data_IF_371227830111
#
_entry.id   IF_371227830111
#
_cell.length_a   1.000
_cell.length_b   1.000
_cell.length_c   1.000
_cell.angle_alpha   90.00
_cell.angle_beta   90.00
_cell.angle_gamma   90.00
#
_symmetry.space_group_name_H-M   'P 1'
#
loop_
_entity.id
_entity.type
_entity.pdbx_description
1 polymer ?
#
# COMPACT_ATOMS: atom_id res chain seq x y z
N UNK A 1 35.66 13.46 -22.46
CA UNK A 1 34.83 12.10 -22.49
C UNK A 1 33.48 12.59 -21.89
N UNK A 2 32.85 12.79 -23.34
CA UNK A 2 31.01 13.23 -22.54
C UNK A 2 30.27 12.40 -22.46
N UNK A 3 29.80 12.15 -21.13
CA UNK A 3 28.85 11.17 -20.31
C UNK A 3 27.18 11.92 -21.39
N UNK A 4 27.17 11.09 -22.55
CA UNK A 4 25.62 11.20 -22.98
C UNK A 4 24.76 10.99 -22.09
N UNK A 5 24.52 11.48 -21.10
CA UNK A 5 22.67 11.37 -21.00
C UNK A 5 21.79 11.27 -21.70
N UNK A 6 21.22 9.83 -22.45
CA UNK A 6 20.04 9.52 -22.73
C UNK A 6 18.98 9.78 -22.27
N UNK A 7 18.17 10.95 -21.81
CA UNK A 7 17.02 11.16 -21.58
C UNK A 7 15.71 10.52 -22.32
N UNK A 8 15.29 8.93 -21.85
CA UNK A 8 14.67 8.34 -22.43
C UNK A 8 13.22 8.51 -21.60
N UNK A 9 12.70 10.19 -22.60
CA UNK A 9 11.14 10.26 -22.02
C UNK A 9 10.63 8.93 -22.99
N UNK A 10 10.88 7.38 -22.17
CA UNK A 10 10.11 6.46 -23.13
C UNK A 10 8.86 6.69 -22.44
N UNK A 11 7.62 6.67 -23.13
CA UNK A 11 6.51 7.09 -22.85
C UNK A 11 5.65 6.42 -21.87
N UNK A 12 5.34 7.12 -21.16
CA UNK A 12 3.79 6.54 -20.12
C UNK A 12 2.94 5.71 -20.86
N UNK A 13 2.85 4.60 -20.79
CA UNK A 13 1.79 3.82 -21.14
C UNK A 13 0.41 4.07 -20.60
N UNK A 14 -1.00 4.06 -20.67
CA UNK A 14 -1.81 3.93 -19.81
C UNK A 14 -2.15 2.29 -19.44
N UNK A 15 -1.31 1.42 -19.47
CA UNK A 15 -1.09 0.39 -19.35
C UNK A 15 -0.45 -0.12 -17.68
N UNK A 16 0.24 0.69 -16.96
CA UNK A 16 1.34 0.88 -16.32
C UNK A 16 0.57 1.13 -14.45
N UNK A 17 -0.84 1.44 -15.04
CA UNK A 17 -1.83 1.69 -13.59
C UNK A 17 -2.34 -0.29 -13.41
N UNK A 18 -2.15 -0.49 -12.36
CA UNK A 18 -2.68 -2.20 -12.23
C UNK A 18 -3.47 -2.28 -11.22
N UNK A 19 -4.80 -2.75 -11.50
CA UNK A 19 -5.77 -2.95 -10.93
C UNK A 19 -5.70 -4.09 -10.39
N UNK A 20 -6.17 -4.40 -8.71
CA UNK A 20 -5.89 -5.43 -8.18
C UNK A 20 -4.76 -6.78 -8.37
N UNK A 21 -3.59 -6.34 -8.49
CA UNK A 21 -2.61 -6.61 -8.89
C UNK A 21 -2.44 -8.64 -8.38
N UNK A 22 -2.01 -9.43 -9.84
CA UNK A 22 -2.20 -10.54 -9.45
C UNK A 22 -1.08 -10.86 -8.92
N UNK A 23 -1.34 -12.13 -8.07
CA UNK A 23 0.16 -12.73 -7.00
C UNK A 23 0.53 -11.30 -5.91
N UNK A 24 -0.82 -11.00 -5.71
CA UNK A 24 -1.22 -10.07 -4.33
C UNK A 24 -2.53 -10.23 -3.50
N UNK A 25 -2.40 -10.74 -2.39
CA UNK A 25 -3.19 -11.03 -1.29
C UNK A 25 -3.28 -10.14 -0.60
N UNK A 26 -4.63 -9.17 0.17
CA UNK A 26 -4.66 -8.36 1.12
C UNK A 26 -5.49 -8.84 2.35
N UNK A 27 -4.94 -8.86 3.46
CA UNK A 27 -5.71 -9.89 4.47
C UNK A 27 -5.53 -8.55 5.46
N UNK A 28 -6.85 -8.64 6.47
CA UNK A 28 -6.93 -7.62 7.54
C UNK A 28 -6.93 -8.95 8.78
N UNK A 29 -6.34 -8.30 9.82
CA UNK A 29 -6.42 -8.77 10.92
C UNK A 29 -6.83 -8.00 12.59
N UNK A 30 -7.82 -8.03 13.11
CA UNK A 30 -7.99 -7.04 14.40
C UNK A 30 -8.29 -7.40 15.45
N UNK A 31 -8.25 -7.14 16.69
CA UNK A 31 -8.58 -8.16 17.75
C UNK A 31 -8.22 -7.38 19.07
N UNK A 32 -8.46 -7.52 20.30
CA UNK A 32 -7.75 -7.11 21.47
C UNK A 32 -6.51 -7.71 22.13
N UNK A 33 -6.31 -8.80 21.08
CA UNK A 33 -4.91 -9.14 20.94
C UNK A 33 -4.36 -9.28 20.00
N UNK A 34 -4.58 -8.02 18.89
CA UNK A 34 -3.83 -7.68 17.98
C UNK A 34 -2.69 -7.71 17.42
N UNK A 35 -1.97 -6.95 18.83
CA UNK A 35 -0.67 -6.69 18.15
C UNK A 35 0.27 -8.08 18.77
N UNK A 36 -0.14 -9.08 19.74
CA UNK A 36 0.17 -10.53 20.16
C UNK A 36 0.17 -11.41 19.27
N UNK A 37 -1.02 -11.26 18.36
CA UNK A 37 -0.71 -12.04 17.10
C UNK A 37 0.15 -11.67 16.18
N UNK A 38 0.25 -10.44 15.87
CA UNK A 38 1.29 -9.75 14.94
C UNK A 38 2.90 -10.01 15.25
N UNK A 39 3.15 -9.95 17.08
CA UNK A 39 4.20 -10.61 17.05
C UNK A 39 4.65 -11.99 17.03
N UNK A 40 3.92 -12.69 17.26
CA UNK A 40 3.85 -13.93 17.12
C UNK A 40 3.86 -14.71 15.61
N UNK A 41 3.57 -13.87 14.60
CA UNK A 41 3.00 -14.39 13.27
C UNK A 41 4.26 -13.51 12.59
N UNK A 42 5.04 -12.21 12.59
CA UNK A 42 5.44 -11.64 12.48
C UNK A 42 7.04 -11.01 13.07
N UNK A 43 7.20 -11.24 14.37
CA UNK A 43 8.33 -11.31 15.02
C UNK A 43 8.08 -9.95 16.00
N UNK A 44 9.26 -9.81 17.03
CA UNK A 44 9.25 -8.29 17.93
C UNK A 44 9.41 -7.22 17.27
N UNK A 45 9.68 -6.79 16.18
CA UNK A 45 10.11 -5.74 15.54
C UNK A 45 8.60 -5.10 15.04
N UNK A 46 7.79 -5.93 14.31
CA UNK A 46 6.29 -5.01 14.59
C UNK A 46 5.71 -4.64 15.86
N UNK A 47 6.12 -4.57 16.11
CA UNK A 47 5.49 -3.97 17.69
C UNK A 47 6.33 -2.33 17.48
N UNK A 48 6.99 -2.22 16.80
CA UNK A 48 8.33 -0.99 16.75
C UNK A 48 7.48 -0.03 15.76
N UNK A 49 6.57 -0.54 15.32
CA UNK A 49 6.21 0.45 13.89
C UNK A 49 4.94 1.03 14.85
N UNK A 50 4.66 2.52 14.45
CA UNK A 50 3.39 3.12 14.92
C UNK A 50 2.35 2.73 13.89
N UNK A 51 0.95 3.85 14.24
CA UNK A 51 0.13 3.23 13.20
C UNK A 51 0.59 4.15 11.79
N UNK A 52 0.00 3.18 11.03
CA UNK A 52 0.33 3.90 9.45
C UNK A 52 1.60 3.58 9.18
N UNK A 53 2.52 3.04 9.42
CA UNK A 53 3.95 2.48 9.32
C UNK A 53 4.00 0.85 8.55
N UNK A 54 4.50 1.01 8.02
CA UNK A 54 5.09 -0.55 7.60
C UNK A 54 5.72 -1.38 7.68
N UNK A 55 6.27 -2.50 7.89
CA UNK A 55 7.64 -3.42 7.58
C UNK A 55 7.66 -3.88 6.27
N UNK A 56 8.62 -4.75 6.02
CA UNK A 56 9.08 -5.98 5.24
C UNK A 56 9.56 -6.99 6.25
N UNK A 57 8.56 -7.76 6.29
CA UNK A 57 8.51 -9.41 6.84
C UNK A 57 8.85 -10.55 6.23
N UNK A 58 8.67 -11.79 6.98
CA UNK A 58 8.66 -13.02 6.97
C UNK A 58 7.09 -13.91 6.93
N UNK A 59 6.25 -14.43 6.44
CA UNK A 59 5.10 -15.38 6.67
C UNK A 59 5.05 -16.61 5.81
N UNK A 60 5.39 -18.11 6.73
CA UNK A 60 6.29 -19.27 5.85
C UNK A 60 7.12 -18.72 5.53
N UNK A 61 8.34 -18.12 5.62
CA UNK A 61 9.11 -18.08 4.85
C UNK A 61 9.39 -16.96 3.38
N UNK A 62 8.18 -16.82 3.25
CA UNK A 62 7.57 -16.02 1.86
C UNK A 62 7.55 -14.41 2.25
N UNK A 63 8.53 -13.22 1.97
CA UNK A 63 8.53 -12.18 1.82
C UNK A 63 7.18 -11.51 2.00
N UNK A 64 6.86 -10.34 2.77
CA UNK A 64 5.45 -10.13 2.98
C UNK A 64 5.91 -8.78 3.46
N UNK A 65 4.88 -7.64 3.36
CA UNK A 65 4.65 -6.31 4.09
C UNK A 65 3.58 -6.71 4.99
N UNK A 66 3.56 -5.99 6.24
CA UNK A 66 2.64 -5.63 7.18
C UNK A 66 2.83 -4.45 7.37
N UNK A 67 1.08 -4.03 7.67
CA UNK A 67 1.29 -2.05 7.90
C UNK A 67 0.14 -2.20 9.16
N UNK A 68 0.53 -1.38 10.13
CA UNK A 68 -0.23 -1.31 11.34
C UNK A 68 -1.08 -0.06 11.24
N UNK A 69 -2.64 -0.78 10.76
CA UNK A 69 -3.52 0.17 10.41
C UNK A 69 -3.72 0.76 12.14
N UNK A 70 -4.05 0.21 13.07
CA UNK A 70 -3.95 0.92 14.57
C UNK A 70 -3.49 -0.08 15.31
N UNK A 71 -3.56 0.65 17.00
CA UNK A 71 -2.87 0.08 17.54
C UNK A 71 -2.98 -1.82 18.03
N UNK A 72 -4.54 -2.51 17.61
CA UNK A 72 -4.19 -3.75 17.56
C UNK A 72 -5.32 -4.14 15.77
N UNK A 73 -4.40 -3.35 15.04
CA UNK A 73 -5.10 -3.40 13.63
C UNK A 73 -3.92 -3.48 12.83
N UNK A 74 -3.91 -4.66 12.20
CA UNK A 74 -2.93 -4.87 10.51
C UNK A 74 -3.36 -5.30 9.59
N UNK A 75 -2.51 -5.08 8.19
CA UNK A 75 -2.72 -5.37 7.22
C UNK A 75 -1.98 -6.31 6.26
N UNK A 76 -2.06 -7.26 5.65
CA UNK A 76 -0.82 -7.96 4.95
C UNK A 76 -1.09 -7.93 4.21
N UNK A 77 -0.25 -7.88 3.26
CA UNK A 77 0.26 -8.37 1.83
C UNK A 77 0.77 -9.33 1.33
N UNK A 78 0.39 -10.34 1.01
CA UNK A 78 1.00 -11.62 0.82
C UNK A 78 1.43 -12.27 -0.82
N UNK A 79 2.61 -12.77 -1.09
CA UNK A 79 2.45 -12.79 -2.69
C UNK A 79 1.63 -13.84 -3.34
N UNK A 80 1.22 -14.90 -2.45
CA UNK A 80 0.74 -15.82 -2.37
C UNK A 80 -0.60 -16.42 -1.75
N UNK A 81 -1.79 -16.67 -2.06
CA UNK A 81 -2.80 -17.43 -1.39
C UNK A 81 -2.39 -18.20 -0.02
N UNK A 82 -2.00 -17.50 1.01
CA UNK A 82 -1.65 -18.34 2.27
C UNK A 82 -2.87 -18.17 3.44
N UNK A 83 -3.07 -19.47 3.74
CA UNK A 83 -4.16 -19.61 4.67
C UNK A 83 -3.72 -18.84 6.22
N UNK A 84 -3.50 -17.62 6.35
CA UNK A 84 -3.32 -16.61 7.13
C UNK A 84 -4.41 -16.85 8.33
N UNK A 85 -5.77 -17.04 8.09
CA UNK A 85 -6.67 -17.42 9.11
C UNK A 85 -6.32 -18.37 9.78
N UNK A 86 -5.49 -19.54 9.48
CA UNK A 86 -5.61 -20.79 10.11
C UNK A 86 -4.75 -20.92 10.94
N UNK A 87 -3.18 -20.00 10.84
CA UNK A 87 -2.16 -19.19 11.45
C UNK A 87 -2.72 -18.68 12.51
N UNK A 88 -3.50 -17.71 12.12
CA UNK A 88 -4.33 -16.71 13.57
C UNK A 88 -4.93 -17.53 14.11
N UNK A 89 -5.68 -18.90 13.67
CA UNK A 89 -6.83 -19.52 14.97
C UNK A 89 -5.73 -20.32 16.00
N UNK A 90 -4.61 -21.18 14.60
CA UNK A 90 -3.81 -21.86 15.94
C UNK A 90 -3.27 -20.96 17.00
N UNK A 91 -3.11 -19.42 16.74
CA UNK A 91 -2.48 -18.94 18.13
C UNK A 91 -3.96 -18.79 19.54
N UNK A 92 -4.88 -18.87 19.43
CA UNK A 92 -5.79 -19.23 20.17
C UNK A 92 -6.11 -17.65 21.18
N UNK A 93 -5.62 -16.73 20.14
CA UNK A 93 -5.96 -15.17 20.34
C UNK A 93 -7.57 -15.11 20.02
N UNK A 94 -7.59 -14.06 20.56
CA UNK A 94 -9.07 -13.36 20.20
C UNK A 94 -8.69 -11.76 19.24
N UNK A 95 -8.90 -13.10 17.98
CA UNK A 95 -8.06 -11.92 16.89
C UNK A 95 -9.43 -12.63 15.97
N UNK A 96 -9.83 -11.73 14.95
CA UNK A 96 -10.36 -11.71 13.54
C UNK A 96 -9.45 -11.82 12.56
N UNK A 97 -9.77 -12.34 11.47
CA UNK A 97 -9.04 -12.36 10.18
C UNK A 97 -9.88 -12.30 8.94
N UNK A 98 -9.80 -11.58 8.48
CA UNK A 98 -10.57 -12.03 6.72
C UNK A 98 -9.63 -11.28 5.38
N UNK A 99 -9.60 -11.55 4.14
CA UNK A 99 -9.54 -11.08 3.09
C UNK A 99 -9.94 -9.37 2.76
N UNK A 100 -9.02 -8.77 2.76
CA UNK A 100 -9.36 -7.52 2.70
C UNK A 100 -10.21 -7.47 1.25
N UNK A 101 -10.99 -6.32 1.22
CA UNK A 101 -12.23 -6.00 -0.01
C UNK A 101 -11.84 -5.21 -0.61
N UNK A 102 -11.23 -4.25 0.07
CA UNK A 102 -10.31 -2.91 -1.03
C UNK A 102 -10.08 -3.66 -2.29
N UNK A 103 -10.11 -2.23 -3.06
CA UNK A 103 -9.90 -2.32 -4.84
C UNK A 103 -8.23 -1.83 -4.49
N UNK A 104 -7.23 -2.10 -5.29
CA UNK A 104 -5.85 -2.44 -5.23
C UNK A 104 -5.16 -1.42 -6.59
N UNK A 105 -4.74 -0.14 -6.48
CA UNK A 105 -4.36 0.39 -7.36
C UNK A 105 -2.71 0.81 -7.59
N UNK A 106 -2.09 0.58 -8.39
CA UNK A 106 -0.68 0.08 -7.96
C UNK A 106 -0.39 1.35 -9.00
N UNK A 107 0.51 2.29 -8.22
CA UNK A 107 0.84 3.23 -9.33
C UNK A 107 2.38 3.59 -9.32
N UNK A 108 2.98 4.01 -10.98
CA UNK A 108 4.28 4.27 -11.11
C UNK A 108 4.73 5.11 -10.07
N UNK A 109 6.03 4.40 -9.27
CA UNK A 109 6.31 5.06 -7.82
C UNK A 109 6.69 7.22 -8.04
N UNK A 110 7.60 6.88 -8.57
CA UNK A 110 7.39 8.39 -8.50
C UNK A 110 6.55 9.51 -9.28
N UNK A 111 5.96 8.98 -10.66
CA UNK A 111 4.82 9.85 -10.86
C UNK A 111 3.71 9.61 -9.73
N UNK A 112 3.19 8.80 -9.45
CA UNK A 112 2.23 8.88 -8.26
C UNK A 112 2.30 9.60 -7.17
N UNK A 113 3.04 8.94 -6.37
CA UNK A 113 3.99 10.08 -5.64
C UNK A 113 3.58 11.57 -5.83
N UNK A 114 4.37 12.03 -6.86
CA UNK A 114 3.94 13.81 -7.09
C UNK A 114 2.61 13.93 -7.37
N UNK A 115 1.88 13.20 -7.73
CA UNK A 115 0.64 13.14 -8.68
C UNK A 115 -0.29 13.16 -6.91
N UNK A 116 -0.39 12.35 -6.43
CA UNK A 116 -0.87 12.12 -5.29
C UNK A 116 -0.81 13.46 -4.09
N UNK A 117 0.26 13.85 -4.27
CA UNK A 117 0.65 14.83 -3.08
C UNK A 117 0.06 16.70 -3.90
N UNK A 118 -0.61 16.64 -5.19
CA UNK A 118 -0.99 17.44 -6.11
C UNK A 118 -3.11 17.49 -5.83
N UNK A 119 -3.05 16.45 -5.60
CA UNK A 119 -4.62 15.92 -6.13
C UNK A 119 -5.34 15.23 -4.56
N UNK A 120 -4.81 14.91 -3.84
CA UNK A 120 -4.94 14.18 -2.66
C UNK A 120 -4.94 14.86 -1.19
N UNK A 121 -6.06 15.23 -0.41
CA UNK A 121 -6.03 16.09 0.93
C UNK A 121 -5.65 14.93 2.06
N UNK A 122 -4.93 15.42 2.95
CA UNK A 122 -4.44 14.46 4.18
C UNK A 122 -5.06 15.35 5.52
N UNK A 123 -5.45 14.38 6.53
CA UNK A 123 -5.64 14.54 7.82
C UNK A 123 -4.16 15.54 8.13
N UNK A 124 -4.02 16.54 9.00
CA UNK A 124 -3.23 17.13 9.21
C UNK A 124 -1.83 16.68 9.99
N UNK A 125 -1.73 15.39 10.45
CA UNK A 125 -0.88 14.71 10.87
C UNK A 125 -0.45 14.09 9.68
N UNK A 126 -0.38 13.55 8.78
CA UNK A 126 -0.26 13.10 7.34
C UNK A 126 0.24 13.90 6.23
N UNK A 127 1.20 13.50 5.85
CA UNK A 127 2.14 14.27 4.47
C UNK A 127 1.97 13.24 3.49
N UNK A 128 1.91 13.69 2.26
CA UNK A 128 2.12 12.62 0.83
C UNK A 128 3.14 13.80 0.35
N UNK A 129 3.80 14.95 0.65
CA UNK A 129 5.10 15.63 0.29
C UNK A 129 5.89 15.83 1.43
N UNK A 130 6.79 15.70 1.86
CA UNK A 130 7.79 14.37 1.51
C UNK A 130 6.65 13.05 1.73
N UNK A 131 6.68 12.16 0.89
CA UNK A 131 5.75 10.59 1.55
C UNK A 131 7.24 9.55 1.74
N UNK A 132 7.33 8.98 2.83
CA UNK A 132 8.26 8.45 3.02
C UNK A 132 8.14 6.86 2.80
N UNK A 133 8.99 6.23 2.38
CA UNK A 133 9.05 4.45 2.58
C UNK A 133 8.47 4.26 3.17
N UNK A 134 7.64 2.68 3.66
CA UNK A 134 7.22 2.41 4.78
C UNK A 134 6.35 2.51 5.45
N UNK A 135 5.58 3.38 4.98
CA UNK A 135 4.13 4.39 5.38
C UNK A 135 2.74 4.30 4.70
N UNK A 136 2.22 4.20 5.53
CA UNK A 136 0.54 4.18 4.61
C UNK A 136 -0.22 6.06 5.19
N UNK A 137 -1.07 6.64 4.22
CA UNK A 137 -1.13 8.02 4.30
C UNK A 137 -3.00 7.78 4.16
N UNK A 138 -3.93 8.05 5.34
CA UNK A 138 -5.46 8.13 4.90
C UNK A 138 -5.56 9.67 4.61
N UNK A 139 -5.97 9.10 3.08
CA UNK A 139 -6.39 10.61 2.39
C UNK A 139 -7.76 10.48 1.46
N UNK A 140 -8.12 11.84 0.95
CA UNK A 140 -9.24 12.06 0.35
C UNK A 140 -8.89 12.17 -1.08
N UNK A 141 -9.67 12.37 -2.15
CA UNK A 141 -9.44 12.60 -3.63
C UNK A 141 -11.22 12.63 -3.92
N UNK A 142 -11.41 14.29 -4.26
CA UNK A 142 -12.82 14.01 -4.17
C UNK A 142 -13.83 13.38 -4.00
N UNK A 143 -13.39 13.30 -2.41
CA UNK A 143 -14.24 12.87 -1.45
C UNK A 143 -14.49 11.49 -1.44
N UNK A 144 -13.82 10.80 -2.42
CA UNK A 144 -13.64 9.31 -2.04
C UNK A 144 -12.28 9.36 -1.00
N UNK A 145 -12.48 8.41 0.33
CA UNK A 145 -11.76 8.15 0.94
C UNK A 145 -10.67 7.23 0.67
N UNK A 146 -8.98 7.59 0.47
CA UNK A 146 -8.22 6.59 0.17
C UNK A 146 -7.18 5.88 1.43
N UNK A 147 -6.89 4.82 0.98
CA UNK A 147 -5.56 4.99 1.64
C UNK A 147 -4.08 4.67 0.80
N UNK A 148 -3.37 5.56 1.08
CA UNK A 148 -2.33 5.34 0.00
C UNK A 148 -1.02 4.93 0.69
N UNK A 149 -0.76 3.63 0.18
CA UNK A 149 0.55 2.74 1.10
C UNK A 149 1.44 2.88 0.08
N UNK A 150 2.90 3.70 0.31
CA UNK A 150 4.41 3.70 -0.51
C UNK A 150 5.12 2.30 0.75
N UNK A 151 5.32 0.86 0.31
CA UNK A 151 6.18 0.28 0.94
C UNK A 151 7.19 -0.58 0.07
N UNK A 152 7.66 -0.84 1.00
CA UNK A 152 8.50 -2.06 -0.24
C UNK A 152 7.99 -3.54 -0.63
N UNK A 153 8.06 -4.07 -1.91
CA UNK A 153 7.13 -5.09 -2.47
C UNK A 153 8.18 -5.80 -2.92
N UNK A 154 8.27 -7.06 -2.78
CA UNK A 154 9.67 -8.36 -2.97
C UNK A 154 11.05 -7.52 -3.38
N UNK A 155 11.50 -7.06 -2.57
CA UNK A 155 12.71 -5.99 -2.37
C UNK A 155 12.26 -4.57 -3.22
N UNK A 156 11.51 -3.97 -3.73
CA UNK A 156 10.98 -2.71 -4.50
C UNK A 156 10.08 -2.00 -4.36
N UNK A 157 10.54 -0.42 -3.86
CA UNK A 157 9.60 0.39 -3.86
C UNK A 157 8.19 0.07 -4.90
N UNK A 158 7.10 0.44 -4.31
CA UNK A 158 5.77 0.28 -4.79
C UNK A 158 4.50 0.83 -4.16
N UNK A 159 4.30 1.69 -4.53
CA UNK A 159 3.02 2.90 -4.15
C UNK A 159 1.54 1.61 -4.25
N UNK A 160 0.90 1.85 -3.59
CA UNK A 160 -0.59 1.45 -3.79
C UNK A 160 -1.37 2.31 -3.26
N UNK A 161 -2.80 2.29 -4.27
CA UNK A 161 -4.20 3.09 -3.57
C UNK A 161 -5.09 2.25 -3.71
N UNK A 162 -5.74 2.14 -2.06
CA UNK A 162 -6.45 1.09 -1.40
C UNK A 162 -8.09 2.03 -1.59
N UNK A 163 -9.28 1.66 -1.89
CA UNK A 163 -10.18 2.22 -2.28
C UNK A 163 -11.20 1.25 -2.34
N UNK A 164 -12.20 1.80 -1.79
CA UNK A 164 -13.49 1.10 -2.03
C UNK A 164 -13.83 0.60 -3.57
N UNK A 165 -14.58 -0.87 -3.69
CA UNK A 165 -14.32 -1.56 -4.90
C UNK A 165 -15.41 -0.92 -5.39
N UNK A 166 -16.58 -0.37 -4.70
CA UNK A 166 -17.74 0.64 -6.04
C UNK A 166 -16.47 1.75 -6.38
N UNK A 167 -16.13 2.36 -5.68
CA UNK A 167 -15.26 4.08 -6.51
C UNK A 167 -14.37 3.31 -7.22
N UNK A 168 -14.06 1.81 -7.77
CA UNK A 168 -12.72 1.56 -8.65
C UNK A 168 -12.56 2.56 -9.95
N UNK A 169 -14.23 2.30 -10.51
CA UNK A 169 -14.26 2.97 -12.13
C UNK A 169 -13.77 4.49 -12.14
N UNK A 170 -14.07 5.07 -11.45
CA UNK A 170 -14.41 6.83 -10.71
C UNK A 170 -13.05 6.56 -10.62
N UNK A 171 -12.11 6.19 -9.62
CA UNK A 171 -11.02 6.69 -9.03
C UNK A 171 -9.79 6.34 -10.12
N UNK A 172 -9.93 5.13 -10.89
CA UNK A 172 -9.00 4.88 -12.19
C UNK A 172 -9.03 5.78 -13.21
N UNK A 173 -10.07 6.38 -13.66
CA UNK A 173 -10.28 7.55 -14.82
C UNK A 173 -9.86 8.87 -14.42
N UNK A 174 -9.56 9.09 -13.20
CA UNK A 174 -9.58 10.01 -12.40
C UNK A 174 -7.79 10.09 -11.77
N UNK A 175 -7.13 8.98 -11.81
CA UNK A 175 -5.63 8.81 -11.57
C UNK A 175 -5.15 9.00 -12.59
N UNK A 176 -5.63 8.20 -13.51
CA UNK A 176 -5.04 7.95 -15.36
C UNK A 176 -4.88 9.55 -15.42
N UNK A 177 -6.11 10.43 -15.39
CA UNK A 177 -6.00 11.64 -16.30
C UNK A 177 -4.54 12.81 -15.20
N UNK A 178 -5.41 12.37 -14.59
CA UNK A 178 -3.80 13.32 -13.38
C UNK A 178 -2.39 12.90 -13.78
N UNK A 179 -2.27 10.89 -13.89
CA UNK A 179 -0.81 10.92 -14.35
C UNK A 179 -0.59 11.32 -15.57
N UNK A 180 -1.12 11.22 -16.31
CA UNK A 180 -1.00 12.17 -17.54
C UNK A 180 -0.70 13.21 -17.39
N UNK A 181 -1.40 14.15 -16.73
CA UNK A 181 -1.31 15.67 -16.68
C UNK A 181 0.29 16.01 -15.63
N UNK A 182 0.60 15.05 -14.73
CA UNK A 182 1.82 15.09 -14.35
C UNK A 182 2.87 14.99 -15.02
N UNK A 183 2.59 14.57 -15.60
CA UNK A 183 3.87 13.86 -16.37
C UNK A 183 4.22 15.09 -17.70
N UNK A 184 3.04 15.24 -18.33
CA UNK A 184 3.32 16.29 -19.05
C UNK A 184 4.15 17.59 -18.51
N UNK A 185 3.87 18.13 -16.87
CA UNK A 185 4.45 19.26 -16.64
C UNK A 185 6.00 19.20 -16.57
N UNK A 186 6.62 17.49 -16.32
CA UNK A 186 7.93 17.06 -16.18
C UNK A 186 8.84 17.56 -17.06
N UNK A 187 8.21 17.58 -18.74
CA UNK A 187 9.26 17.67 -19.56
C UNK A 187 9.31 18.75 -19.86
#
# INVERSE_FOLDING_TARGET
>A
MSATTSDSTSGFSLGDLWVNPPGQFLWDFAGVDGLQGAIALFGPTVNHIAPFQSLTAAFDQQPCSVLRLCENNFRVALPVAQPLDQAIAELGLKIWVKPCQTATLVLPTMLGLKCLAQIATTRPLYTLDPFPLDRAVPARINDTAILAWYHLWQGRPRLEVQISSSDLPRMRALLQASLLSTAHCNA
#
